data_IF_904781821965
#
_entry.id   IF_904781821965
#
_cell.length_a   1.000
_cell.length_b   1.000
_cell.length_c   1.000
_cell.angle_alpha   90.00
_cell.angle_beta   90.00
_cell.angle_gamma   90.00
#
_symmetry.space_group_name_H-M   'P 1'
#
loop_
_entity.id
_entity.type
_entity.pdbx_description
1 polymer ?
#
# COMPACT_ATOMS: atom_id res chain seq x y z
N UNK A 1 -31.81 -17.88 -37.67
CA UNK A 1 -30.96 -18.88 -36.64
C UNK A 1 -29.70 -18.82 -36.95
N UNK A 2 -28.74 -17.78 -36.29
CA UNK A 2 -28.25 -18.58 -35.34
C UNK A 2 -27.24 -19.73 -35.34
N UNK A 3 -26.11 -20.18 -35.33
CA UNK A 3 -25.10 -19.04 -34.52
C UNK A 3 -23.87 -19.38 -35.31
N UNK A 4 -22.75 -17.89 -35.57
CA UNK A 4 -21.64 -17.52 -35.11
C UNK A 4 -21.04 -17.78 -34.35
N UNK A 5 -20.08 -18.84 -33.55
CA UNK A 5 -19.52 -19.17 -32.51
C UNK A 5 -18.25 -18.33 -32.22
N UNK A 6 -18.23 -17.86 -30.59
CA UNK A 6 -17.41 -16.43 -29.75
C UNK A 6 -15.65 -17.07 -30.60
N UNK A 7 -15.27 -15.80 -31.03
CA UNK A 7 -13.59 -15.91 -31.15
C UNK A 7 -13.50 -14.10 -30.19
N UNK A 8 -13.32 -14.53 -29.03
CA UNK A 8 -13.41 -13.57 -28.49
C UNK A 8 -11.91 -13.82 -27.16
N UNK A 9 -11.01 -12.85 -26.97
CA UNK A 9 -10.24 -12.69 -25.87
C UNK A 9 -8.98 -13.74 -25.99
N UNK A 10 -8.32 -13.83 -26.91
CA UNK A 10 -7.25 -13.75 -26.50
C UNK A 10 -6.61 -12.66 -25.52
N UNK A 11 -6.65 -12.43 -24.70
CA UNK A 11 -6.93 -11.29 -23.98
C UNK A 11 -6.55 -11.44 -22.30
N UNK A 12 -5.79 -12.57 -21.76
CA UNK A 12 -5.16 -12.74 -20.19
C UNK A 12 -4.38 -13.58 -19.89
N UNK A 13 -3.29 -13.64 -20.60
CA UNK A 13 -1.98 -14.51 -20.24
C UNK A 13 -2.02 -14.13 -18.12
N UNK A 14 -2.52 -15.39 -17.82
CA UNK A 14 -2.61 -15.57 -15.97
C UNK A 14 -1.34 -14.96 -15.74
N UNK A 15 -0.97 -14.05 -15.52
CA UNK A 15 0.15 -13.14 -14.85
C UNK A 15 -0.15 -13.31 -13.28
N UNK A 16 -0.27 -14.56 -12.95
CA UNK A 16 0.29 -14.54 -11.65
C UNK A 16 1.22 -13.26 -10.73
N UNK A 17 0.58 -12.56 -10.33
CA UNK A 17 1.54 -11.46 -9.88
C UNK A 17 2.58 -11.50 -8.52
N UNK A 18 3.09 -12.95 -8.96
CA UNK A 18 4.36 -13.07 -7.96
C UNK A 18 5.53 -12.53 -8.70
N UNK A 19 6.85 -11.58 -8.26
CA UNK A 19 6.91 -11.53 -6.58
C UNK A 19 6.52 -10.28 -6.41
N UNK A 20 5.52 -10.04 -5.61
CA UNK A 20 5.07 -8.59 -5.09
C UNK A 20 5.08 -8.52 -3.59
N UNK A 21 6.04 -8.19 -2.60
CA UNK A 21 6.17 -8.15 -0.86
C UNK A 21 5.05 -7.47 -0.24
N UNK A 22 4.77 -6.40 -0.71
CA UNK A 22 3.68 -5.49 -0.39
C UNK A 22 2.96 -4.72 -1.76
N UNK A 23 1.92 -4.58 -1.37
CA UNK A 23 0.82 -3.20 -2.27
C UNK A 23 1.69 -2.10 -2.82
N UNK A 24 2.92 -1.68 -1.73
CA UNK A 24 3.00 -0.50 -2.45
C UNK A 24 4.72 -0.79 -3.67
N UNK A 25 5.13 -1.98 -3.45
CA UNK A 25 5.60 -2.52 -4.53
C UNK A 25 4.93 -2.88 -5.57
N UNK A 26 4.14 -3.12 -5.60
CA UNK A 26 3.13 -3.86 -6.99
C UNK A 26 2.75 -2.03 -7.47
N UNK A 27 2.84 -1.49 -6.62
CA UNK A 27 1.91 -0.06 -7.41
C UNK A 27 3.44 0.48 -8.12
N UNK A 28 4.47 0.80 -7.52
CA UNK A 28 6.04 1.14 -8.18
C UNK A 28 6.25 0.14 -9.57
N UNK A 29 6.41 -0.81 -9.23
CA UNK A 29 6.73 -2.09 -10.61
C UNK A 29 5.54 -2.69 -11.54
N UNK A 30 4.35 -2.27 -11.30
CA UNK A 30 3.15 -2.26 -12.39
C UNK A 30 3.26 -0.84 -12.99
N UNK A 31 4.42 0.05 -12.79
CA UNK A 31 3.56 1.60 -12.82
C UNK A 31 2.27 1.83 -12.93
N UNK A 32 1.51 2.03 -11.39
CA UNK A 32 -0.08 2.21 -11.32
C UNK A 32 0.15 3.44 -11.19
N UNK A 33 1.67 4.44 -10.33
CA UNK A 33 1.51 5.76 -10.63
C UNK A 33 2.73 6.29 -11.83
N UNK A 34 3.31 7.19 -11.42
CA UNK A 34 4.30 7.43 -12.24
C UNK A 34 5.63 7.21 -11.91
N UNK A 35 6.67 7.22 -12.21
CA UNK A 35 8.05 6.68 -11.29
C UNK A 35 8.26 7.76 -10.23
N UNK A 36 7.78 9.16 -10.50
CA UNK A 36 8.17 9.86 -9.10
C UNK A 36 7.11 10.16 -7.84
N UNK A 37 6.34 8.70 -8.02
CA UNK A 37 5.17 8.62 -7.06
C UNK A 37 3.98 9.28 -7.92
N UNK A 38 4.06 10.10 -8.46
CA UNK A 38 2.71 10.79 -9.34
C UNK A 38 1.58 10.33 -9.66
N UNK A 39 0.44 11.00 -9.91
CA UNK A 39 -0.67 10.61 -10.46
C UNK A 39 -0.34 10.48 -11.83
N UNK A 40 -1.13 8.86 -12.09
CA UNK A 40 -0.73 8.29 -13.62
C UNK A 40 -2.25 8.78 -15.14
N UNK A 41 -2.13 9.12 -15.65
CA UNK A 41 -3.65 9.14 -16.92
C UNK A 41 -3.79 7.60 -16.96
N UNK A 42 -4.78 7.48 -16.76
CA UNK A 42 -5.64 6.37 -17.60
C UNK A 42 -7.00 6.38 -18.78
N UNK A 43 -6.97 6.31 -19.90
CA UNK A 43 -8.22 6.76 -20.64
C UNK A 43 -9.33 6.17 -19.94
N UNK A 44 -10.57 6.81 -20.09
CA UNK A 44 -12.00 6.31 -19.50
C UNK A 44 -12.75 6.74 -20.17
N UNK A 45 -12.64 7.48 -21.41
CA UNK A 45 -13.58 7.86 -22.74
C UNK A 45 -13.11 7.70 -23.70
N UNK A 46 -13.25 6.91 -24.38
CA UNK A 46 -12.71 6.59 -26.20
C UNK A 46 -13.45 7.62 -26.95
N UNK A 47 -12.54 7.79 -28.34
CA UNK A 47 -13.55 8.43 -29.61
C UNK A 47 -13.79 7.04 -30.37
N UNK A 48 -14.78 8.09 -31.23
CA UNK A 48 -15.83 7.09 -32.18
C UNK A 48 -15.00 5.84 -32.59
N UNK A 49 -13.53 6.11 -33.14
CA UNK A 49 -12.54 5.21 -33.74
C UNK A 49 -12.25 4.08 -32.80
N UNK A 50 -11.98 4.34 -31.35
CA UNK A 50 -11.27 3.60 -30.22
C UNK A 50 -12.88 2.96 -29.44
N UNK A 51 -13.96 2.73 -29.90
CA UNK A 51 -15.29 2.67 -28.69
C UNK A 51 -15.27 1.56 -28.47
N UNK A 52 -14.59 0.80 -28.89
CA UNK A 52 -14.19 -0.92 -28.61
C UNK A 52 -13.29 -1.17 -27.26
N UNK A 53 -12.03 0.08 -26.92
CA UNK A 53 -11.36 -0.19 -26.31
C UNK A 53 -11.90 -0.14 -24.69
N UNK A 54 -11.67 -0.82 -23.61
CA UNK A 54 -12.11 -0.75 -22.04
C UNK A 54 -11.70 0.04 -21.33
N UNK A 55 -12.52 0.79 -20.46
CA UNK A 55 -11.81 1.95 -19.68
C UNK A 55 -10.73 1.39 -18.90
N UNK A 56 -9.54 2.40 -18.94
CA UNK A 56 -8.63 1.75 -18.51
C UNK A 56 -8.88 2.73 -17.09
N UNK A 57 -9.48 3.73 -16.52
CA UNK A 57 -9.66 3.85 -15.43
C UNK A 57 -10.03 2.83 -14.45
N UNK A 58 -10.50 1.36 -14.64
CA UNK A 58 -10.38 0.44 -13.75
C UNK A 58 -9.24 -0.24 -13.32
N UNK A 59 -7.92 -0.25 -13.99
CA UNK A 59 -6.85 -0.74 -13.92
C UNK A 59 -6.19 -0.85 -12.66
N UNK A 60 -5.76 0.24 -12.16
CA UNK A 60 -5.47 0.09 -10.12
C UNK A 60 -6.75 -0.51 -9.46
N UNK A 61 -7.96 -0.57 -9.13
CA UNK A 61 -8.68 -1.37 -8.83
C UNK A 61 -8.40 -2.73 -9.42
N UNK A 62 -8.49 -3.04 -10.26
CA UNK A 62 -8.38 -4.27 -10.68
C UNK A 62 -7.25 -4.79 -10.23
N UNK A 63 -5.62 -4.82 -10.67
CA UNK A 63 -4.26 -4.67 -10.04
C UNK A 63 -4.38 -4.89 -8.39
N UNK A 64 -4.90 -3.82 -7.91
CA UNK A 64 -5.14 -4.18 -6.60
C UNK A 64 -5.91 -5.28 -6.00
N UNK A 65 -7.45 -5.41 -6.88
CA UNK A 65 -8.10 -6.43 -6.39
C UNK A 65 -7.21 -8.23 -6.43
N UNK A 66 -6.71 -7.84 -7.83
CA UNK A 66 -5.70 -9.18 -8.36
C UNK A 66 -4.82 -9.96 -7.03
N UNK A 67 -4.13 -8.47 -7.05
CA UNK A 67 -3.07 -8.80 -5.62
C UNK A 67 -3.65 -9.26 -4.12
N UNK A 68 -5.00 -8.50 -4.15
CA UNK A 68 -5.67 -8.83 -2.97
C UNK A 68 -5.87 -10.22 -2.16
N UNK A 69 -6.82 -10.82 -3.42
CA UNK A 69 -7.12 -12.46 -4.12
C UNK A 69 -5.86 -13.35 -3.94
N UNK A 70 -5.06 -12.52 -4.59
CA UNK A 70 -3.62 -13.89 -4.34
C UNK A 70 -2.75 -13.91 -2.95
N UNK A 71 -2.69 -12.89 -2.38
CA UNK A 71 -2.47 -13.21 -0.96
C UNK A 71 -3.94 -13.91 -0.35
N UNK A 72 -4.83 -14.47 -0.40
CA UNK A 72 -6.08 -14.86 -0.16
C UNK A 72 -6.87 -14.16 1.17
N UNK A 73 -6.91 -12.64 0.46
CA UNK A 73 -7.82 -12.03 1.20
C UNK A 73 -9.08 -11.14 0.20
N UNK A 74 -10.02 -10.80 0.63
CA UNK A 74 -11.01 -9.77 -0.70
C UNK A 74 -10.76 -8.82 -0.55
N UNK A 75 -10.87 -7.53 -1.50
CA UNK A 75 -10.66 -6.42 -1.72
C UNK A 75 -11.77 -5.59 -1.70
N UNK A 76 -12.34 -5.07 -0.85
CA UNK A 76 -14.16 -4.14 -0.90
C UNK A 76 -13.63 -3.04 -0.53
N UNK A 77 -15.06 -2.24 -1.19
CA UNK A 77 -14.84 -0.78 -1.37
C UNK A 77 -15.04 -0.35 0.54
N UNK A 78 -14.46 0.59 1.20
CA UNK A 78 -14.65 0.84 2.08
C UNK A 78 -14.83 2.70 2.17
N UNK A 79 -14.67 3.51 1.50
CA UNK A 79 -15.22 5.03 1.26
C UNK A 79 -15.02 4.90 -0.12
N UNK A 80 -16.56 5.65 -0.82
CA UNK A 80 -16.44 6.51 -2.18
C UNK A 80 -15.65 7.82 -2.59
N UNK A 81 -14.99 7.61 -3.60
CA UNK A 81 -14.22 9.01 -3.68
C UNK A 81 -15.62 10.12 -3.99
N UNK A 82 -15.24 11.57 -3.14
CA UNK A 82 -15.74 12.26 -3.66
C UNK A 82 -15.15 13.48 -4.64
N UNK A 83 -14.25 12.93 -5.42
CA UNK A 83 -13.35 13.67 -6.21
C UNK A 83 -12.84 14.94 -5.65
N UNK A 84 -12.51 14.86 -3.92
CA UNK A 84 -12.10 15.95 -3.71
C UNK A 84 -10.59 16.92 -3.88
N UNK A 85 -9.58 15.73 -4.78
CA UNK A 85 -8.11 16.13 -5.37
C UNK A 85 -8.89 17.12 -6.48
N UNK A 86 -9.47 16.93 -7.09
CA UNK A 86 -10.07 17.51 -8.75
C UNK A 86 -10.85 18.90 -8.31
N UNK A 87 -9.72 20.04 -8.35
CA UNK A 87 -10.08 21.21 -8.52
C UNK A 87 -11.15 21.76 -9.31
N UNK A 88 -11.41 21.56 -10.69
CA UNK A 88 -12.03 22.05 -11.50
C UNK A 88 -13.76 21.41 -11.23
N UNK A 89 -14.66 21.93 -11.17
CA UNK A 89 -15.83 21.51 -10.72
C UNK A 89 -16.58 20.60 -12.10
N UNK A 90 -16.26 21.20 -13.26
CA UNK A 90 -16.90 21.05 -14.84
C UNK A 90 -15.38 19.26 -15.11
N UNK A 91 -14.61 19.10 -14.54
CA UNK A 91 -14.01 18.08 -14.29
C UNK A 91 -14.98 16.73 -13.43
N UNK A 92 -14.70 17.72 -12.07
CA UNK A 92 -15.78 16.34 -10.97
C UNK A 92 -16.92 15.96 -11.86
N UNK A 93 -17.76 17.13 -12.70
CA UNK A 93 -19.00 16.42 -12.94
C UNK A 93 -19.21 15.54 -14.26
N UNK A 94 -17.98 15.67 -15.07
CA UNK A 94 -17.78 14.75 -16.28
C UNK A 94 -17.48 13.23 -15.69
N UNK A 95 -16.41 13.42 -14.68
CA UNK A 95 -15.93 12.16 -14.12
C UNK A 95 -16.74 11.07 -13.26
N UNK A 96 -17.70 12.17 -12.60
CA UNK A 96 -18.97 11.32 -11.89
C UNK A 96 -19.82 10.97 -12.53
N UNK A 97 -20.03 11.79 -14.03
CA UNK A 97 -20.79 10.80 -15.06
C UNK A 97 -20.36 9.57 -15.58
N UNK A 98 -19.48 9.16 -15.01
CA UNK A 98 -18.90 8.09 -15.89
C UNK A 98 -18.53 7.03 -14.96
N UNK A 99 -19.62 5.95 -14.92
CA UNK A 99 -19.51 4.45 -14.33
C UNK A 99 -18.38 4.03 -14.15
N UNK A 100 -17.04 3.62 -15.22
CA UNK A 100 -15.98 3.40 -15.35
C UNK A 100 -14.97 4.18 -14.22
N UNK A 101 -14.91 5.39 -14.02
CA UNK A 101 -14.32 5.97 -13.44
C UNK A 101 -14.82 5.74 -11.80
N UNK A 102 -16.01 6.29 -11.81
CA UNK A 102 -16.75 5.85 -10.64
C UNK A 102 -15.92 4.51 -9.72
N UNK A 103 -16.40 3.41 -10.71
CA UNK A 103 -16.43 2.27 -10.18
C UNK A 103 -14.74 1.80 -10.05
N UNK A 104 -13.42 2.92 -10.69
CA UNK A 104 -12.60 2.76 -10.38
C UNK A 104 -11.69 3.19 -8.97
N UNK A 105 -12.84 4.26 -8.50
CA UNK A 105 -11.84 5.17 -7.51
C UNK A 105 -12.47 5.25 -6.18
N UNK A 106 -12.12 5.46 -5.38
CA UNK A 106 -12.14 5.20 -3.62
C UNK A 106 -11.05 4.65 -2.46
N UNK A 107 -11.81 4.18 -1.45
CA UNK A 107 -10.74 3.85 -0.51
C UNK A 107 -11.25 2.20 -0.69
N UNK A 108 -10.36 1.61 -0.85
CA UNK A 108 -10.45 0.20 -0.80
C UNK A 108 -9.62 -0.46 0.00
N UNK A 109 -10.33 -1.73 1.57
CA UNK A 109 -9.80 -2.26 2.43
C UNK A 109 -9.75 -4.13 1.58
N UNK A 110 -8.29 -4.58 1.75
CA UNK A 110 -8.06 -5.91 1.50
C UNK A 110 -8.00 -6.29 2.80
N UNK A 111 -9.31 -7.08 2.91
CA UNK A 111 -9.40 -7.55 4.08
C UNK A 111 -9.06 -8.83 3.67
N UNK A 112 -8.12 -9.25 4.68
CA UNK A 112 -7.24 -10.68 5.13
C UNK A 112 -7.65 -10.75 5.94
N UNK A 113 -8.35 -12.29 6.36
CA UNK A 113 -9.26 -12.55 7.64
C UNK A 113 -8.22 -12.44 8.51
N UNK A 114 -8.99 -12.91 10.10
CA UNK A 114 -8.43 -12.58 11.68
C UNK A 114 -7.12 -12.34 12.07
N UNK A 115 -6.17 -13.18 11.44
CA UNK A 115 -4.61 -13.51 11.55
C UNK A 115 -3.98 -12.50 10.86
N UNK A 116 -4.18 -11.83 9.57
CA UNK A 116 -3.16 -10.79 8.87
C UNK A 116 -3.72 -9.58 8.52
N UNK A 117 -2.98 -8.61 8.29
CA UNK A 117 -2.73 -7.22 8.17
C UNK A 117 -3.84 -6.65 7.34
N UNK A 118 -4.84 -6.53 7.53
CA UNK A 118 -6.03 -5.58 6.42
C UNK A 118 -4.85 -4.64 6.17
N UNK A 119 -4.70 -4.02 4.56
CA UNK A 119 -4.59 -2.69 4.10
C UNK A 119 -5.12 -2.08 3.22
N UNK A 120 -4.92 -0.80 3.41
CA UNK A 120 -5.73 -0.07 2.75
C UNK A 120 -5.47 0.74 1.58
N UNK A 121 -5.73 0.58 0.30
CA UNK A 121 -5.40 1.37 -0.39
C UNK A 121 -6.45 2.73 -1.04
N UNK A 122 -6.16 3.79 -1.35
CA UNK A 122 -6.88 5.25 -2.15
C UNK A 122 -6.00 5.16 -3.54
N UNK A 123 -7.14 5.33 -4.04
CA UNK A 123 -7.33 5.52 -5.83
C UNK A 123 -8.03 6.85 -5.69
N UNK A 124 -7.70 7.80 -6.14
CA UNK A 124 -7.90 9.15 -6.63
C UNK A 124 -8.00 9.57 -7.85
N UNK A 125 -8.79 10.39 -7.99
CA UNK A 125 -8.73 11.65 -9.21
C UNK A 125 -8.55 12.57 -8.62
N UNK A 126 -6.84 13.31 -9.42
CA UNK A 126 -6.25 14.49 -8.91
C UNK A 126 -7.20 15.70 -10.17
N UNK A 127 -7.08 15.32 -11.95
CA UNK A 127 -6.98 15.98 -12.86
C UNK A 127 -8.23 15.11 -13.86
N UNK A 128 -8.67 15.49 -14.81
CA UNK A 128 -9.56 14.87 -15.75
C UNK A 128 -8.88 16.23 -17.08
N UNK A 129 -8.37 15.21 -18.10
CA UNK A 129 -7.48 15.55 -19.27
C UNK A 129 -7.77 15.58 -20.60
N UNK A 130 -8.01 15.99 -21.65
CA UNK A 130 -8.51 15.79 -23.30
C UNK A 130 -7.41 15.50 -23.85
N UNK A 131 -6.82 14.15 -24.51
CA UNK A 131 -5.97 13.91 -24.79
C UNK A 131 -4.92 15.13 -25.82
N UNK A 132 -6.14 15.36 -27.18
CA UNK A 132 -5.38 16.72 -27.92
C UNK A 132 -6.87 17.19 -28.09
N UNK A 133 -6.36 18.56 -28.09
CA UNK A 133 -7.19 19.42 -28.95
C UNK A 133 -7.99 18.78 -30.17
N UNK A 134 -9.32 18.82 -30.11
CA UNK A 134 -10.20 18.03 -31.24
C UNK A 134 -10.27 16.56 -30.83
N UNK A 135 -9.56 15.75 -30.22
CA UNK A 135 -10.08 14.40 -29.63
C UNK A 135 -10.80 14.24 -28.93
N UNK A 136 -12.27 13.13 -28.84
CA UNK A 136 -13.13 13.14 -28.14
C UNK A 136 -12.28 12.09 -27.01
N UNK A 137 -11.25 11.46 -26.61
CA UNK A 137 -10.65 10.67 -26.06
C UNK A 137 -10.40 11.56 -24.67
N UNK A 138 -10.36 11.28 -23.61
CA UNK A 138 -10.10 11.21 -22.56
C UNK A 138 -9.75 10.46 -20.90
N UNK A 139 -8.63 11.25 -20.94
CA UNK A 139 -7.82 10.57 -19.12
C UNK A 139 -8.19 11.57 -17.80
N UNK A 140 -8.24 10.28 -17.19
CA UNK A 140 -8.47 10.77 -15.71
C UNK A 140 -7.08 10.40 -15.20
N UNK A 141 -6.59 11.71 -14.83
CA UNK A 141 -5.16 10.93 -13.86
C UNK A 141 -5.35 10.55 -12.25
N UNK A 142 -5.05 9.70 -11.83
CA UNK A 142 -5.08 8.66 -10.79
C UNK A 142 -4.26 8.58 -9.83
N UNK A 143 -4.47 8.95 -8.81
CA UNK A 143 -2.78 8.71 -7.47
C UNK A 143 -3.67 7.62 -6.94
N UNK A 144 -2.23 6.88 -6.74
CA UNK A 144 -2.69 5.44 -6.13
C UNK A 144 -1.67 5.51 -4.93
N UNK A 145 -2.29 5.15 -3.46
CA UNK A 145 -1.39 5.53 -2.56
C UNK A 145 -2.23 4.84 -1.97
N UNK A 146 -1.22 3.78 -0.70
CA UNK A 146 -1.25 3.30 0.62
C UNK A 146 -1.79 4.50 1.67
N UNK A 147 -3.17 4.09 2.87
CA UNK A 147 -3.59 4.64 3.40
C UNK A 147 -3.46 3.76 5.17
N UNK A 148 -3.57 4.04 6.15
CA UNK A 148 -3.66 4.22 7.56
C UNK A 148 -5.23 4.32 7.92
N UNK A 149 -5.82 3.60 8.48
CA UNK A 149 -7.25 3.39 8.87
C UNK A 149 -7.80 4.59 9.12
N UNK A 150 -6.88 5.76 10.01
CA UNK A 150 -7.04 7.10 10.50
C UNK A 150 -7.34 7.94 9.88
N UNK A 151 -6.44 7.76 8.75
CA UNK A 151 -5.64 8.47 7.66
C UNK A 151 -6.72 8.69 6.36
N UNK A 152 -7.70 7.18 6.36
CA UNK A 152 -8.40 7.05 5.58
C UNK A 152 -9.68 7.97 5.74
N UNK A 153 -10.08 7.21 7.22
CA UNK A 153 -11.29 7.93 7.87
C UNK A 153 -10.92 9.55 7.44
N UNK A 154 -9.92 10.09 8.07
CA UNK A 154 -10.12 11.46 8.01
C UNK A 154 -10.17 11.63 6.88
N UNK A 155 -9.54 11.41 5.72
CA UNK A 155 -9.40 11.96 4.50
C UNK A 155 -11.08 12.19 3.73
N UNK A 156 -11.80 11.28 4.34
CA UNK A 156 -12.87 10.44 3.37
C UNK A 156 -14.53 11.56 4.28
N UNK A 157 -13.77 11.64 5.30
CA UNK A 157 -15.23 12.22 6.21
C UNK A 157 -14.52 13.72 6.56
N UNK A 158 -13.37 13.91 6.11
CA UNK A 158 -13.18 15.81 6.65
C UNK A 158 -14.36 16.92 5.41
N UNK A 159 -14.34 15.65 4.17
CA UNK A 159 -15.31 15.95 3.09
C UNK A 159 -16.74 15.47 3.60
N UNK A 160 -16.80 15.81 4.54
CA UNK A 160 -18.48 15.55 5.37
C UNK A 160 -19.02 16.60 5.82
N UNK A 161 -18.01 17.35 6.58
CA UNK A 161 -18.02 18.12 7.62
C UNK A 161 -18.35 19.67 7.17
N UNK A 162 -18.23 19.72 6.03
CA UNK A 162 -18.17 21.09 5.39
C UNK A 162 -20.19 21.09 4.73
N UNK A 163 -20.76 20.61 4.92
CA UNK A 163 -22.29 20.17 4.55
C UNK A 163 -22.97 20.43 5.80
N UNK A 164 -22.95 20.91 6.62
CA UNK A 164 -23.72 20.67 7.73
C UNK A 164 -24.01 21.91 8.68
N UNK A 165 -22.99 22.97 8.49
CA UNK A 165 -23.29 24.68 9.37
C UNK A 165 -23.61 25.66 8.01
N UNK A 166 -24.28 25.26 7.13
CA UNK A 166 -24.96 26.36 6.27
C UNK A 166 -26.72 26.39 6.12
N UNK A 167 -27.38 26.52 6.92
CA UNK A 167 -28.68 27.25 7.54
C UNK A 167 -28.93 27.75 8.79
N UNK A 168 -29.82 28.66 8.88
CA UNK A 168 -29.70 30.10 9.84
C UNK A 168 -28.19 30.95 9.55
N UNK A 169 -28.17 32.18 9.64
CA UNK A 169 -29.26 33.44 9.32
C UNK A 169 -28.47 34.31 7.96
N UNK A 170 -29.73 35.11 7.69
CA UNK A 170 -28.93 35.97 6.68
C UNK A 170 -29.85 37.22 7.19
N UNK A 171 -29.14 38.21 8.09
CA UNK A 171 -29.43 39.85 7.65
C UNK A 171 -28.77 40.57 8.66
N UNK A 172 -27.76 41.86 8.09
CA UNK A 172 -28.04 43.06 7.59
C UNK A 172 -28.45 43.98 9.13
N UNK A 173 -27.52 44.72 8.85
CA UNK A 173 -26.99 46.37 8.33
C UNK A 173 -25.49 46.50 8.98
N UNK A 174 -24.67 46.79 8.19
CA UNK A 174 -23.68 47.96 8.05
C UNK A 174 -23.40 49.15 9.54
N UNK A 175 -22.34 49.64 10.13
CA UNK A 175 -22.33 50.78 9.73
C UNK A 175 -20.97 51.46 9.96
N UNK A 176 -20.40 52.31 9.39
CA UNK A 176 -18.69 52.97 9.27
C UNK A 176 -18.51 53.83 10.01
N UNK A 177 -17.42 54.26 10.69
CA UNK A 177 -16.32 54.99 11.40
C UNK A 177 -14.51 54.77 11.37
N UNK A 178 -14.17 56.12 11.32
CA UNK A 178 -12.95 56.47 10.90
C UNK A 178 -12.49 57.17 12.44
N UNK A 179 -11.38 56.07 12.67
CA UNK A 179 -10.11 57.28 13.08
C UNK A 179 -9.67 57.28 14.53
N UNK A 180 -8.19 57.19 14.89
CA UNK A 180 -7.09 57.84 15.92
C UNK A 180 -6.95 58.24 17.23
N UNK A 181 -6.25 57.56 17.68
CA UNK A 181 -5.18 58.22 18.96
C UNK A 181 -5.23 59.28 19.82
N UNK A 182 -4.66 58.40 21.36
CA UNK A 182 -3.70 59.35 21.99
C UNK A 182 -3.87 59.72 23.30
N UNK A 183 -3.18 59.14 24.74
CA UNK A 183 -2.99 59.62 26.14
C UNK A 183 -4.52 60.34 26.73
N UNK A 184 -4.03 60.23 28.06
CA UNK A 184 -3.03 60.02 29.05
C UNK A 184 -3.67 59.96 30.43
N UNK A 185 -3.60 59.19 31.79
CA UNK A 185 -2.09 58.93 32.22
C UNK A 185 -2.15 57.87 33.58
N UNK A 186 -0.88 57.25 33.97
CA UNK A 186 -0.65 57.30 35.26
C UNK A 186 -0.66 58.26 36.56
N UNK A 187 -0.69 57.14 37.90
CA UNK A 187 1.22 57.31 38.50
C UNK A 187 1.17 55.87 39.43
N UNK A 188 2.40 55.33 39.38
CA UNK A 188 3.54 55.05 40.44
C UNK A 188 3.12 53.87 41.23
N UNK A 189 4.00 52.82 41.95
CA UNK A 189 5.07 52.54 41.77
C UNK A 189 5.65 51.23 42.22
N UNK A 190 6.65 50.37 41.82
CA UNK A 190 7.63 50.75 42.24
C UNK A 190 8.79 49.64 41.21
N UNK A 191 9.72 49.47 41.19
CA UNK A 191 11.00 49.33 40.08
C UNK A 191 12.70 48.45 40.96
N UNK A 192 12.75 47.69 40.01
CA UNK A 192 14.21 46.72 40.21
C UNK A 192 14.20 45.60 39.88
N UNK A 193 15.04 44.69 39.56
CA UNK A 193 15.68 43.42 40.05
C UNK A 193 15.05 42.29 38.76
N UNK A 194 15.10 42.39 37.43
CA UNK A 194 15.80 40.79 36.71
C UNK A 194 16.93 40.82 35.66
N UNK A 195 17.32 42.42 35.34
CA UNK A 195 18.03 42.53 34.17
C UNK A 195 19.73 41.92 34.31
N UNK A 196 19.85 40.98 34.73
CA UNK A 196 21.74 40.54 34.91
C UNK A 196 21.35 38.73 35.10
N UNK A 197 20.61 38.22 34.29
CA UNK A 197 20.97 37.00 33.88
C UNK A 197 21.00 35.83 33.16
N UNK A 198 21.28 36.56 31.76
CA UNK A 198 21.30 35.84 30.23
C UNK A 198 23.19 36.17 29.89
N UNK A 199 23.94 36.58 31.11
CA UNK A 199 25.61 37.11 30.49
C UNK A 199 26.23 35.67 31.12
N UNK A 200 25.85 35.19 32.41
CA UNK A 200 27.06 33.97 33.01
C UNK A 200 26.45 32.34 32.79
N UNK A 201 25.88 32.59 31.57
CA UNK A 201 25.52 31.07 31.34
C UNK A 201 26.28 30.95 29.97
N UNK A 202 27.25 31.44 29.28
CA UNK A 202 28.57 31.61 28.39
C UNK A 202 29.73 31.62 29.03
N UNK A 203 29.85 31.30 29.81
CA UNK A 203 31.40 30.99 30.24
C UNK A 203 31.74 29.68 30.89
N UNK A 204 30.57 28.62 31.44
CA UNK A 204 30.77 27.60 31.96
C UNK A 204 30.93 26.23 30.55
N UNK A 205 31.36 26.81 29.37
CA UNK A 205 31.03 25.92 28.18
C UNK A 205 32.34 25.85 27.61
N UNK A 206 33.48 26.52 28.15
CA UNK A 206 34.62 26.50 27.49
C UNK A 206 36.19 26.14 28.50
N UNK A 207 35.70 25.18 29.77
CA UNK A 207 37.35 25.06 30.58
C UNK A 207 37.05 23.58 30.98
N UNK A 208 37.08 22.89 29.94
CA UNK A 208 36.83 21.54 30.25
C UNK A 208 37.17 20.51 28.68
N UNK A 209 38.22 21.35 28.12
CA UNK A 209 38.88 20.30 27.23
C UNK A 209 40.05 20.68 27.22
N UNK A 210 40.56 19.67 28.34
CA UNK A 210 41.96 19.20 28.43
C UNK A 210 42.48 18.09 29.00
N UNK A 211 43.72 17.55 28.14
CA UNK A 211 44.21 15.93 29.09
C UNK A 211 43.44 15.23 29.77
N UNK A 212 43.46 13.78 28.74
CA UNK A 212 44.39 12.76 28.32
C UNK A 212 43.46 11.57 27.62
N UNK A 213 44.00 11.00 26.70
CA UNK A 213 44.15 9.93 26.30
C UNK A 213 44.87 8.36 26.82
N UNK A 214 44.69 7.15 26.79
CA UNK A 214 44.23 6.02 25.69
C UNK A 214 43.46 5.23 25.96
N UNK A 215 42.24 4.59 24.73
CA UNK A 215 41.81 3.28 24.17
C UNK A 215 41.36 2.39 25.18
N UNK A 216 40.78 1.47 24.65
CA UNK A 216 40.43 1.32 23.10
C UNK A 216 38.84 1.22 22.84
N UNK A 217 38.88 1.28 21.58
CA UNK A 217 37.45 1.53 20.58
C UNK A 217 36.06 0.62 20.87
N UNK A 218 35.14 0.90 21.21
CA UNK A 218 33.69 0.55 20.47
C UNK A 218 32.76 1.79 20.19
N UNK A 219 32.63 1.77 18.85
CA UNK A 219 31.93 3.07 18.40
C UNK A 219 30.61 2.59 18.32
N UNK A 220 29.16 3.19 18.88
CA UNK A 220 28.35 3.22 19.16
C UNK A 220 27.69 4.47 18.06
N UNK A 221 27.72 4.19 17.03
CA UNK A 221 27.27 5.22 15.54
C UNK A 221 25.40 5.07 16.00
N UNK A 222 24.59 6.27 15.76
CA UNK A 222 23.29 6.58 16.05
C UNK A 222 22.86 5.71 14.92
N UNK A 223 21.83 4.94 15.79
CA UNK A 223 21.08 3.64 14.53
C UNK A 223 20.28 4.24 13.74
N UNK A 224 20.96 4.43 12.36
CA UNK A 224 20.09 4.29 11.06
C UNK A 224 19.68 3.30 11.40
N UNK A 225 18.17 3.05 10.46
CA UNK A 225 17.02 1.71 10.22
C UNK A 225 17.80 1.20 9.44
N UNK A 226 18.00 0.09 9.83
CA UNK A 226 18.75 -0.67 8.94
C UNK A 226 17.25 -1.96 7.78
N UNK A 227 16.83 -1.17 6.95
CA UNK A 227 16.33 -2.05 5.88
C UNK A 227 16.87 -3.59 5.77
N UNK A 228 16.26 -4.54 6.69
CA UNK A 228 16.63 -5.58 6.57
C UNK A 228 16.17 -5.94 5.18
N UNK A 229 17.56 -6.83 4.64
CA UNK A 229 17.11 -7.12 2.81
C UNK A 229 16.55 -8.22 2.69
N UNK A 230 16.11 -8.42 1.52
CA UNK A 230 14.65 -9.38 1.30
C UNK A 230 15.37 -10.70 1.32
N UNK A 231 16.63 -11.01 1.33
CA UNK A 231 17.12 -12.16 1.66
C UNK A 231 17.24 -12.35 3.19
N UNK A 232 17.55 -11.24 4.08
CA UNK A 232 17.23 -11.50 5.44
C UNK A 232 16.00 -12.07 5.98
N UNK A 233 15.06 -10.81 5.19
CA UNK A 233 13.71 -11.04 5.67
C UNK A 233 13.08 -12.60 5.25
N UNK A 234 13.27 -13.19 4.19
CA UNK A 234 12.91 -14.37 3.66
C UNK A 234 13.48 -16.03 4.45
N UNK A 235 15.16 -15.18 5.07
CA UNK A 235 15.07 -16.25 6.24
C UNK A 235 14.94 -16.26 7.38
N UNK A 236 14.45 -14.92 7.96
CA UNK A 236 13.51 -14.82 9.31
C UNK A 236 12.31 -15.55 8.76
N UNK A 237 11.46 -15.43 7.89
CA UNK A 237 10.39 -16.01 8.49
C UNK A 237 10.56 -17.57 7.81
N UNK A 238 11.08 -17.85 7.17
CA UNK A 238 11.51 -19.32 6.88
C UNK A 238 11.79 -20.14 7.97
N UNK A 239 12.83 -19.39 9.25
CA UNK A 239 13.07 -20.30 10.31
C UNK A 239 11.68 -19.65 10.96
N UNK A 240 11.09 -18.72 11.48
CA UNK A 240 9.82 -18.72 12.25
C UNK A 240 8.86 -19.96 12.18
N UNK A 241 8.76 -20.22 10.59
CA UNK A 241 7.71 -21.16 10.03
C UNK A 241 8.55 -22.30 10.36
N UNK A 242 9.37 -22.91 10.03
CA UNK A 242 9.59 -24.08 10.28
C UNK A 242 10.03 -24.28 11.61
N UNK A 243 9.77 -23.34 12.59
CA UNK A 243 10.37 -23.39 14.15
C UNK A 243 8.99 -24.32 14.49
N UNK A 244 8.16 -23.36 14.44
CA UNK A 244 6.51 -22.92 14.44
C UNK A 244 5.72 -24.19 13.83
N UNK A 245 5.68 -24.66 12.87
CA UNK A 245 5.42 -25.84 12.24
C UNK A 245 5.85 -27.09 13.15
N UNK A 246 7.48 -27.18 13.16
CA UNK A 246 7.66 -28.45 14.24
C UNK A 246 7.23 -28.21 15.51
N UNK A 247 6.88 -27.27 16.31
CA UNK A 247 6.32 -27.39 17.35
C UNK A 247 5.02 -27.69 17.44
N UNK A 248 4.19 -28.12 16.73
CA UNK A 248 3.30 -27.74 16.32
C UNK A 248 2.35 -26.57 16.95
N UNK A 249 2.87 -25.09 17.46
CA UNK A 249 2.69 -24.11 17.34
C UNK A 249 2.06 -22.67 16.52
N UNK A 250 0.90 -21.96 16.76
CA UNK A 250 0.53 -20.86 15.44
C UNK A 250 0.23 -21.37 14.23
N UNK A 251 0.19 -22.85 13.92
CA UNK A 251 0.28 -23.66 12.71
C UNK A 251 -0.21 -22.04 11.63
N UNK A 252 -1.43 -22.33 11.81
CA UNK A 252 -1.74 -20.95 10.90
C UNK A 252 -0.91 -19.39 10.44
N UNK A 253 -0.28 -19.56 11.39
CA UNK A 253 0.70 -17.91 10.79
C UNK A 253 2.08 -18.87 10.54
N UNK A 254 2.36 -19.28 11.28
CA UNK A 254 3.73 -20.53 10.75
C UNK A 254 3.63 -20.79 9.23
N UNK A 255 2.22 -21.71 8.97
CA UNK A 255 1.77 -21.42 7.04
C UNK A 255 2.05 -20.37 6.14
N UNK A 256 0.85 -18.77 7.03
CA UNK A 256 1.53 -18.01 5.98
C UNK A 256 2.79 -17.41 6.16
N UNK A 257 4.13 -17.56 7.08
CA UNK A 257 5.52 -17.39 7.23
C UNK A 257 5.97 -18.20 6.09
N UNK A 258 5.16 -19.41 6.11
CA UNK A 258 6.06 -20.42 4.92
C UNK A 258 5.63 -19.74 3.28
N UNK A 259 4.78 -19.58 3.46
CA UNK A 259 3.72 -19.00 2.12
C UNK A 259 5.33 -17.39 1.87
N UNK A 260 4.92 -16.76 2.53
CA UNK A 260 5.67 -15.36 2.43
C UNK A 260 7.20 -15.86 2.33
N UNK A 261 7.76 -16.54 2.73
CA UNK A 261 9.03 -16.83 2.61
C UNK A 261 9.11 -17.28 0.92
N UNK A 262 8.38 -18.28 0.78
CA UNK A 262 8.38 -19.20 -0.86
C UNK A 262 8.15 -18.23 -1.77
N UNK A 263 7.28 -16.92 -1.46
CA UNK A 263 6.60 -15.64 -2.30
C UNK A 263 7.71 -14.63 -2.62
N UNK A 264 8.36 -14.47 -1.43
CA UNK A 264 10.05 -13.92 -2.11
C UNK A 264 11.28 -14.48 -3.09
N UNK A 265 10.58 -15.78 -3.68
CA UNK A 265 11.41 -16.45 -5.08
C UNK A 265 12.64 -16.78 -4.83
N UNK A 266 13.55 -17.07 -5.47
CA UNK A 266 14.65 -18.01 -5.16
C UNK A 266 15.81 -16.49 -5.45
N UNK A 267 16.18 -16.27 -4.14
CA UNK A 267 17.25 -15.33 -3.96
C UNK A 267 18.95 -15.41 -4.27
N UNK A 268 19.84 -15.11 -4.49
CA UNK A 268 21.22 -15.34 -4.87
C UNK A 268 21.63 -16.12 -4.12
N UNK A 269 22.37 -16.70 -4.68
CA UNK A 269 23.68 -17.53 -4.00
C UNK A 269 22.59 -18.90 -3.24
N UNK A 270 23.73 -20.04 -2.53
CA UNK A 270 23.47 -20.82 -2.26
C UNK A 270 22.18 -21.01 -0.97
N UNK A 271 22.36 -20.23 -0.58
CA UNK A 271 21.49 -20.30 1.05
C UNK A 271 20.36 -19.81 0.12
N UNK A 272 20.13 -18.65 -0.73
CA UNK A 272 19.08 -17.74 -1.17
C UNK A 272 18.19 -19.04 -2.13
N UNK A 273 18.88 -20.41 -2.76
CA UNK A 273 18.38 -20.89 -2.87
C UNK A 273 17.31 -21.95 -2.25
N UNK A 274 18.39 -22.29 -1.37
CA UNK A 274 17.94 -23.14 -0.18
C UNK A 274 16.66 -23.00 0.51
N UNK A 275 16.66 -21.24 1.32
CA UNK A 275 15.80 -21.46 1.65
C UNK A 275 14.17 -21.15 0.73
N UNK A 276 14.18 -20.80 -0.29
CA UNK A 276 13.55 -20.87 -0.91
C UNK A 276 12.47 -21.93 -1.45
N UNK A 277 13.89 -23.10 -1.87
CA UNK A 277 13.44 -24.29 -2.29
C UNK A 277 12.90 -25.32 -0.59
N UNK A 278 13.26 -25.20 0.73
CA UNK A 278 13.15 -25.22 1.65
C UNK A 278 11.53 -24.63 2.03
N UNK A 279 11.35 -23.27 1.68
CA UNK A 279 9.84 -22.61 2.30
C UNK A 279 8.71 -22.77 1.42
N UNK A 280 8.89 -23.55 0.10
CA UNK A 280 8.03 -24.17 -0.47
C UNK A 280 7.51 -25.86 -0.42
N UNK A 281 8.39 -26.61 0.63
CA UNK A 281 8.48 -27.73 1.24
C UNK A 281 7.52 -27.24 2.45
N UNK A 282 7.49 -26.39 3.17
CA UNK A 282 6.82 -25.64 4.27
C UNK A 282 5.25 -25.94 3.60
N UNK A 283 5.36 -24.67 2.19
CA UNK A 283 3.98 -24.60 1.94
C UNK A 283 3.35 -25.64 1.77
N UNK A 284 4.00 -26.44 1.36
CA UNK A 284 3.87 -28.15 0.52
C UNK A 284 2.91 -28.57 1.82
N UNK A 285 3.78 -28.98 2.90
CA UNK A 285 3.14 -29.51 3.78
C UNK A 285 1.95 -28.55 4.62
N UNK A 286 2.00 -27.04 4.84
CA UNK A 286 0.58 -26.18 5.03
C UNK A 286 -0.82 -26.90 4.09
N UNK A 287 -0.40 -26.88 2.90
CA UNK A 287 -1.73 -27.36 2.15
C UNK A 287 -2.18 -28.64 1.87
N UNK A 288 -1.15 -29.75 2.43
CA UNK A 288 -1.60 -31.43 2.81
C UNK A 288 -1.76 -31.61 4.09
N UNK A 289 -1.41 -30.82 5.00
CA UNK A 289 -1.07 -31.90 6.36
C UNK A 289 -1.96 -30.62 7.64
N UNK A 290 -2.08 -29.70 7.30
CA UNK A 290 -2.50 -28.48 8.33
C UNK A 290 -4.02 -28.11 8.08
N UNK A 291 -5.11 -28.92 7.86
CA UNK A 291 -6.34 -28.61 7.39
C UNK A 291 -6.92 -27.28 7.94
N UNK A 292 -6.50 -26.53 9.37
CA UNK A 292 -6.84 -25.25 9.05
C UNK A 292 -6.20 -23.86 8.40
N UNK A 293 -5.42 -24.46 7.55
CA UNK A 293 -5.10 -23.45 6.46
C UNK A 293 -5.17 -24.00 5.20
N UNK A 294 -5.44 -25.23 4.84
CA UNK A 294 -5.35 -26.06 3.59
C UNK A 294 -7.33 -25.77 3.15
N UNK A 295 -7.75 -25.81 4.42
CA UNK A 295 -9.76 -25.12 4.03
C UNK A 295 -9.66 -24.02 3.76
N UNK A 296 -8.91 -23.22 3.45
CA UNK A 296 -8.95 -21.77 2.72
C UNK A 296 -8.87 -21.77 1.31
N UNK A 297 -8.41 -23.02 0.90
CA UNK A 297 -7.69 -23.16 -0.29
C UNK A 297 -8.99 -24.28 -0.99
N UNK A 298 -10.18 -24.19 -2.01
CA UNK A 298 -11.05 -24.88 -2.61
C UNK A 298 -9.93 -26.05 -3.15
N UNK A 299 -8.84 -26.05 -3.94
CA UNK A 299 -7.66 -26.91 -4.37
C UNK A 299 -6.46 -26.84 -3.97
N UNK A 300 -6.41 -26.82 -1.73
CA UNK A 300 -5.30 -27.11 -1.81
C UNK A 300 -3.93 -28.14 -2.31
N UNK A 301 -4.55 -29.40 -2.34
CA UNK A 301 -3.76 -30.60 -2.65
C UNK A 301 -3.73 -30.54 -4.12
N UNK A 302 -3.95 -29.69 -5.17
CA UNK A 302 -3.45 -29.45 -6.40
C UNK A 302 -2.74 -28.05 -6.11
N UNK A 303 -3.01 -27.30 -5.50
CA UNK A 303 -1.74 -26.01 -5.16
C UNK A 303 -0.07 -26.66 -4.84
N UNK A 304 -0.65 -27.70 -3.72
CA UNK A 304 0.82 -28.20 -2.97
C UNK A 304 1.60 -28.96 -4.12
N UNK A 305 0.81 -30.05 -5.44
CA UNK A 305 1.52 -30.55 -5.99
C UNK A 305 1.98 -30.03 -7.25
N UNK A 306 1.28 -28.40 -7.70
CA UNK A 306 2.36 -27.75 -8.32
C UNK A 306 3.32 -26.97 -7.69
N UNK A 307 3.47 -26.98 -7.08
CA UNK A 307 4.81 -26.37 -5.79
C UNK A 307 5.12 -27.42 -5.87
N UNK A 308 5.29 -28.44 -5.27
CA UNK A 308 6.05 -29.40 -5.04
C UNK A 308 7.03 -30.01 -6.67
N UNK A 309 5.97 -29.93 -7.79
CA UNK A 309 6.42 -30.25 -9.25
C UNK A 309 7.43 -29.12 -9.52
N UNK A 310 7.21 -28.07 -9.12
CA UNK A 310 8.49 -26.82 -9.38
C UNK A 310 9.62 -27.43 -8.55
N UNK A 311 9.63 -27.63 -7.26
CA UNK A 311 10.62 -28.06 -6.43
C UNK A 311 10.92 -29.17 -7.14
N UNK A 312 10.65 -30.45 -7.54
CA UNK A 312 11.36 -31.55 -7.94
C UNK A 312 12.17 -31.35 -9.42
N UNK A 313 11.08 -30.77 -9.78
CA UNK A 313 11.96 -30.40 -11.84
C UNK A 313 12.68 -29.35 -12.09
N UNK A 314 12.83 -27.96 -11.40
CA UNK A 314 13.71 -27.00 -11.44
C UNK A 314 14.77 -27.25 -10.23
N UNK A 315 14.67 -27.75 -9.13
CA UNK A 315 15.39 -27.81 -8.22
C UNK A 315 16.03 -29.20 -8.19
N UNK A 316 15.58 -30.30 -8.61
CA UNK A 316 15.76 -31.72 -8.43
C UNK A 316 15.47 -32.22 -6.98
N UNK A 317 14.59 -31.33 -6.14
CA UNK A 317 14.52 -31.61 -4.48
C UNK A 317 13.79 -32.90 -4.35
N UNK A 318 14.91 -33.80 -3.60
CA UNK A 318 14.54 -34.82 -3.22
C UNK A 318 13.14 -35.01 -2.37
N UNK A 319 13.21 -34.33 -1.43
CA UNK A 319 11.69 -34.60 -0.12
C UNK A 319 10.34 -34.08 -1.15
N UNK A 320 10.53 -32.48 -2.07
CA UNK A 320 9.18 -32.89 -3.06
C UNK A 320 9.07 -33.59 -4.52
N UNK A 321 9.90 -34.73 -4.65
CA UNK A 321 9.86 -35.84 -4.99
C UNK A 321 9.24 -37.45 -4.24
N UNK A 322 10.02 -36.99 -3.15
CA UNK A 322 8.80 -38.07 -2.04
C UNK A 322 7.61 -37.17 -2.08
N UNK A 323 7.27 -36.55 -1.26
CA UNK A 323 5.99 -36.13 -0.93
C UNK A 323 4.94 -35.75 -2.40
N UNK A 324 5.19 -35.98 -3.57
CA UNK A 324 4.33 -36.03 -5.03
C UNK A 324 3.87 -37.33 -4.54
N UNK A 325 4.76 -38.30 -4.91
CA UNK A 325 4.29 -40.17 -4.27
C UNK A 325 3.43 -40.29 -3.06
N UNK A 326 3.23 -39.48 -2.41
CA UNK A 326 2.53 -39.92 -1.40
C UNK A 326 1.29 -38.83 -1.52
N UNK A 327 1.36 -38.06 -2.27
CA UNK A 327 -0.05 -37.32 -3.14
C UNK A 327 -0.48 -37.62 -4.33
N UNK A 328 -0.01 -38.05 -4.65
CA UNK A 328 -0.66 -39.25 -6.28
C UNK A 328 -1.70 -40.88 -5.88
#
# INVERSE_FOLDING_TARGET
MSLAACNSMQGAKKNILHPFHSPQELIVKRGINQPDGKAKDYVYLWDQQQRHNTTQAMYPRSVMTQYCHEQGGKLSLLYKSKFGLVNDSAQRTRLAANQGVVQGIGAYKCTMGDLAESWIVSIEPVAERQAENNSKTRSVRLLTRLMKTAEAHNFYQAAASTAKTAKKQVNVVKATATAKTSVAAKPTAEQKDHDRKELERKELAKAEVEKKEPKPVTVTTPRASVNETPQQQQMKLYVTARRDINNGRNLNNACNNAQRAYNYGKQQGTEGTRVYTESGMLVARCLTSISTYSSRFPNAKGQAQRVLNGLASQYNHAGAKNMLKQLN
#
